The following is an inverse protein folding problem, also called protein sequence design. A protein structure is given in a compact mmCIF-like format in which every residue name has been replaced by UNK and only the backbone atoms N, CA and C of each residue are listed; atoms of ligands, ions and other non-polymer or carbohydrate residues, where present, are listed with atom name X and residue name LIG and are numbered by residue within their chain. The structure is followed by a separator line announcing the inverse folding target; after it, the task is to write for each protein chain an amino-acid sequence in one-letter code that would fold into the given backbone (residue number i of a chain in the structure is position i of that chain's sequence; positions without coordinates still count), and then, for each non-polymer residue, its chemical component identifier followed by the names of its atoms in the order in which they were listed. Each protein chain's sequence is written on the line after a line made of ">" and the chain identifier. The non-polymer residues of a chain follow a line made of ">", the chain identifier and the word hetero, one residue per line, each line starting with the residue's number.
data_IF_305088304544
#
_entry.id   IF_305088304544
#
_cell.length_a   1.000
_cell.length_b   1.000
_cell.length_c   1.000
_cell.angle_alpha   90.00
_cell.angle_beta   90.00
_cell.angle_gamma   90.00
#
_symmetry.space_group_name_H-M   'P 1'
#
loop_
_entity.id
_entity.type
_entity.pdbx_description
1 polymer ?
#
# COMPACT_ATOMS: atom_id res chain seq x y z
N UNK A 1 -10.09 16.04 39.87
CA UNK A 1 -8.89 16.83 39.31
C UNK A 1 -8.50 15.03 37.96
N UNK A 2 -8.75 15.07 36.99
CA UNK A 2 -8.10 14.56 35.85
C UNK A 2 -6.83 14.71 35.77
N UNK A 3 -6.38 12.69 35.84
CA UNK A 3 -5.06 13.13 35.63
C UNK A 3 -4.95 11.54 34.48
N UNK A 4 -5.13 11.36 33.04
CA UNK A 4 -5.02 10.42 32.25
C UNK A 4 -3.44 10.83 32.06
N UNK A 5 -3.17 9.92 31.39
CA UNK A 5 -2.13 8.62 30.71
C UNK A 5 -1.16 7.74 31.78
N UNK A 6 -1.11 6.92 31.33
CA UNK A 6 -0.39 6.40 30.18
C UNK A 6 -0.72 5.40 29.34
N UNK A 7 -1.20 5.38 27.63
CA UNK A 7 -1.36 3.92 27.21
C UNK A 7 -0.75 4.35 26.19
N UNK A 8 -0.05 5.02 25.48
CA UNK A 8 0.41 5.26 24.23
C UNK A 8 1.75 4.39 24.22
N UNK A 9 2.97 4.93 25.41
CA UNK A 9 4.15 4.64 25.10
C UNK A 9 4.30 2.80 25.64
N UNK A 10 3.36 2.33 26.54
CA UNK A 10 3.58 0.57 26.90
C UNK A 10 3.64 -0.06 25.98
N UNK A 11 2.77 0.44 24.74
CA UNK A 11 2.65 -0.48 23.53
C UNK A 11 3.87 -0.52 22.60
N UNK A 12 3.81 0.67 22.25
CA UNK A 12 5.38 0.78 21.17
C UNK A 12 6.34 0.55 21.69
N UNK A 13 7.05 0.65 23.07
CA UNK A 13 7.86 0.22 23.59
C UNK A 13 8.33 -1.28 23.57
N UNK A 14 8.09 -1.93 23.89
CA UNK A 14 8.20 -3.48 24.35
C UNK A 14 8.62 -4.48 23.09
N UNK A 15 8.25 -4.10 21.40
CA UNK A 15 8.26 -4.89 20.39
C UNK A 15 9.04 -4.38 19.50
N UNK A 16 9.61 -2.95 19.44
CA UNK A 16 10.01 -2.08 18.55
C UNK A 16 11.56 -2.38 18.42
N UNK A 17 12.11 -2.60 19.27
CA UNK A 17 13.70 -2.67 19.49
C UNK A 17 14.61 -3.36 18.14
N UNK A 18 13.40 -4.42 17.92
CA UNK A 18 13.96 -5.16 16.22
C UNK A 18 13.58 -4.45 15.12
N UNK A 19 14.29 -3.37 14.07
CA UNK A 19 14.85 -3.61 12.97
C UNK A 19 13.22 -3.43 11.79
N UNK A 20 12.26 -3.21 12.65
CA UNK A 20 11.12 -2.77 11.41
C UNK A 20 11.21 -1.13 10.98
N UNK A 21 11.94 -0.84 10.11
CA UNK A 21 11.49 0.24 9.64
C UNK A 21 11.07 0.52 7.58
N UNK A 22 10.02 0.72 7.63
CA UNK A 22 9.34 0.91 6.25
C UNK A 22 8.68 2.32 6.13
N UNK A 23 9.08 3.16 6.93
CA UNK A 23 8.48 4.46 6.77
C UNK A 23 9.04 5.43 5.49
N UNK A 24 8.59 5.66 4.49
CA UNK A 24 8.33 6.76 3.38
C UNK A 24 9.45 7.93 4.16
N UNK A 25 10.72 7.70 3.35
CA UNK A 25 11.74 8.46 4.13
C UNK A 25 11.71 10.09 2.93
N UNK A 26 11.28 11.15 3.90
CA UNK A 26 11.11 12.64 2.70
C UNK A 26 12.54 12.86 1.88
N UNK A 27 12.90 13.73 0.87
CA UNK A 27 13.98 13.86 -0.06
C UNK A 27 13.38 15.54 0.20
N UNK A 28 13.94 16.06 0.92
CA UNK A 28 13.13 17.60 1.32
C UNK A 28 15.27 18.04 1.94
N UNK A 29 15.82 18.59 1.53
CA UNK A 29 16.71 19.56 1.83
C UNK A 29 18.17 19.22 0.39
N UNK A 30 18.51 20.13 -0.42
CA UNK A 30 19.59 20.17 -0.93
C UNK A 30 20.55 19.17 -1.12
N UNK A 31 20.98 18.86 -2.80
CA UNK A 31 21.68 18.42 -2.84
C UNK A 31 22.11 19.13 -4.42
N UNK A 32 23.16 20.51 -4.49
CA UNK A 32 23.70 20.86 -6.19
C UNK A 32 24.68 19.54 -6.49
N UNK A 33 24.50 19.34 -8.00
CA UNK A 33 25.66 18.41 -8.60
C UNK A 33 26.66 17.37 -8.31
N UNK A 34 26.74 15.99 -8.70
CA UNK A 34 27.99 15.95 -9.40
C UNK A 34 27.51 14.46 -10.03
N UNK A 35 27.66 14.56 -11.43
CA UNK A 35 28.16 13.93 -12.50
C UNK A 35 29.40 12.68 -12.28
N UNK A 36 28.76 11.83 -12.86
CA UNK A 36 29.33 11.25 -14.10
C UNK A 36 28.66 9.83 -14.44
N UNK A 37 28.43 9.90 -16.08
CA UNK A 37 28.93 8.84 -16.75
C UNK A 37 28.22 7.76 -16.79
N UNK A 38 27.02 7.52 -18.32
CA UNK A 38 26.53 6.40 -19.04
C UNK A 38 25.79 5.62 -18.88
N UNK A 39 24.28 6.45 -19.50
CA UNK A 39 23.41 5.28 -19.92
C UNK A 39 22.59 6.61 -21.10
N UNK A 40 22.44 7.36 -22.28
CA UNK A 40 21.96 8.42 -22.92
C UNK A 40 20.90 7.10 -23.53
N UNK A 41 19.71 6.85 -23.01
CA UNK A 41 18.33 6.78 -23.41
C UNK A 41 17.54 7.95 -23.55
N UNK A 42 17.51 8.55 -24.76
CA UNK A 42 16.37 9.37 -25.15
C UNK A 42 15.16 8.54 -24.69
N UNK A 43 14.79 9.42 -23.93
CA UNK A 43 12.97 9.02 -23.88
C UNK A 43 12.47 9.48 -22.39
N UNK A 44 13.46 9.83 -21.30
CA UNK A 44 12.93 10.03 -19.64
C UNK A 44 11.89 12.09 -20.07
N UNK A 45 12.76 12.92 -20.92
CA UNK A 45 12.58 13.96 -21.23
C UNK A 45 10.89 14.49 -21.33
N UNK A 46 10.25 13.60 -22.03
CA UNK A 46 8.99 14.08 -21.87
C UNK A 46 7.73 14.21 -20.60
N UNK A 47 7.73 15.30 -20.18
CA UNK A 47 6.57 15.69 -18.89
C UNK A 47 5.87 14.40 -19.01
N UNK A 48 5.84 13.17 -18.76
CA UNK A 48 4.64 12.84 -18.16
C UNK A 48 3.32 13.77 -17.22
N UNK A 49 2.30 14.21 -18.02
CA UNK A 49 1.25 15.16 -17.34
C UNK A 49 1.25 15.22 -16.03
N UNK A 50 0.90 16.61 -15.42
CA UNK A 50 0.75 17.03 -14.20
C UNK A 50 -0.69 16.31 -13.61
N UNK A 51 -1.03 15.07 -13.77
CA UNK A 51 -2.01 14.69 -13.58
C UNK A 51 -1.54 13.30 -12.67
N UNK A 52 -1.89 13.49 -11.25
CA UNK A 52 -2.13 12.38 -10.29
C UNK A 52 -2.79 11.16 -11.03
N UNK A 53 -1.71 10.02 -10.93
CA UNK A 53 -3.01 8.40 -11.19
C UNK A 53 -3.20 7.63 -10.01
N UNK A 54 -3.98 7.09 -9.77
CA UNK A 54 -4.06 5.97 -8.84
C UNK A 54 -4.12 4.64 -9.01
N UNK A 55 -3.96 4.00 -8.43
CA UNK A 55 -4.47 2.49 -8.38
C UNK A 55 -5.79 2.01 -8.21
N UNK A 56 -6.90 0.72 -8.58
CA UNK A 56 -7.85 0.27 -7.93
C UNK A 56 -8.30 -1.03 -8.43
N UNK A 57 -8.33 -1.37 -7.88
CA UNK A 57 -8.84 -2.91 -7.69
C UNK A 57 -10.12 -3.10 -8.42
N UNK A 58 -11.14 -1.86 -9.12
CA UNK A 58 -12.43 -2.01 -9.36
C UNK A 58 -13.42 -3.16 -8.43
N UNK A 59 -14.67 -4.09 -8.72
CA UNK A 59 -15.54 -4.80 -8.09
C UNK A 59 -14.82 -6.26 -7.87
N UNK A 60 -14.98 -6.99 -7.28
CA UNK A 60 -15.28 -8.65 -7.31
C UNK A 60 -15.43 -9.06 -8.14
N UNK A 61 -16.32 -8.51 -9.04
CA UNK A 61 -17.07 -9.21 -10.62
C UNK A 61 -16.22 -9.35 -11.33
N UNK A 62 -15.14 -8.68 -10.97
CA UNK A 62 -13.99 -8.02 -12.82
C UNK A 62 -12.62 -8.46 -12.22
N UNK A 63 -12.37 -8.76 -11.05
CA UNK A 63 -11.07 -8.82 -10.23
C UNK A 63 -10.90 -9.69 -8.95
N UNK A 64 -11.97 -10.01 -8.78
CA UNK A 64 -12.43 -11.57 -7.23
C UNK A 64 -10.91 -10.95 -6.37
N UNK A 65 -9.89 -10.36 -6.24
CA UNK A 65 -8.88 -9.97 -5.19
C UNK A 65 -8.64 -9.34 -4.43
N UNK A 66 -9.49 -8.06 -4.52
CA UNK A 66 -9.44 -6.75 -4.09
C UNK A 66 -8.14 -6.30 -3.15
N UNK A 67 -7.28 -6.98 -3.74
CA UNK A 67 -5.66 -6.23 -3.35
C UNK A 67 -4.96 -5.80 -4.09
N UNK A 68 -4.60 -4.18 -3.10
CA UNK A 68 -3.71 -2.79 -3.73
C UNK A 68 -2.60 -3.33 -4.14
N UNK A 69 -2.04 -4.49 -3.38
CA UNK A 69 -0.62 -4.79 -3.47
C UNK A 69 -0.09 -5.53 -5.04
N UNK A 70 -0.99 -6.69 -5.31
CA UNK A 70 -1.23 -7.37 -6.22
C UNK A 70 -1.28 -6.10 -7.44
N UNK A 71 -2.38 -5.68 -7.16
CA UNK A 71 -2.48 -4.50 -8.33
C UNK A 71 -1.50 -3.72 -8.90
N UNK A 72 -0.64 -3.13 -8.05
CA UNK A 72 0.37 -1.94 -8.32
C UNK A 72 1.55 -3.25 -8.66
N UNK A 73 1.68 -4.55 -8.77
CA UNK A 73 2.17 -5.33 -9.70
C UNK A 73 1.90 -5.44 -10.85
N UNK A 74 0.44 -5.72 -10.74
CA UNK A 74 -0.03 -5.57 -12.22
C UNK A 74 0.06 -4.27 -12.95
N UNK A 75 -0.39 -3.64 -12.53
CA UNK A 75 0.18 -2.19 -12.93
C UNK A 75 1.42 -1.56 -12.97
N UNK A 76 2.66 -2.25 -12.24
CA UNK A 76 3.95 -2.41 -13.03
C UNK A 76 4.41 -2.92 -14.07
N UNK A 77 4.35 -4.28 -13.74
CA UNK A 77 4.25 -5.06 -15.17
C UNK A 77 3.94 -4.93 -16.55
N UNK A 78 2.47 -4.27 -16.37
CA UNK A 78 1.84 -4.01 -17.36
C UNK A 78 2.86 -2.46 -18.16
N UNK A 79 2.94 -1.51 -17.54
CA UNK A 79 3.99 -0.48 -18.18
C UNK A 79 5.22 -0.88 -18.44
N UNK A 80 5.49 -2.09 -18.21
CA UNK A 80 7.04 -2.43 -18.30
C UNK A 80 7.11 -3.36 -19.50
N UNK A 81 5.88 -3.68 -20.03
CA UNK A 81 5.90 -4.98 -21.39
C UNK A 81 6.91 -4.40 -22.30
N UNK A 82 6.62 -3.17 -22.81
CA UNK A 82 7.51 -3.13 -23.96
C UNK A 82 8.77 -2.01 -23.26
N UNK A 83 8.98 -1.57 -22.18
CA UNK A 83 9.80 -0.86 -21.69
C UNK A 83 10.05 -0.69 -20.12
N UNK A 84 11.07 -2.19 -19.94
CA UNK A 84 11.18 -2.36 -18.53
C UNK A 84 11.46 -1.02 -17.63
N UNK A 85 11.89 0.28 -18.12
CA UNK A 85 12.39 1.65 -17.27
C UNK A 85 11.18 2.14 -17.43
N UNK A 86 9.86 1.92 -18.07
CA UNK A 86 9.06 3.35 -17.67
C UNK A 86 8.29 3.39 -16.54
N UNK A 87 8.26 2.30 -15.51
CA UNK A 87 7.74 3.20 -13.88
C UNK A 87 8.56 2.11 -13.14
N UNK A 88 9.17 3.19 -12.17
CA UNK A 88 9.74 2.40 -10.72
C UNK A 88 8.95 1.78 -10.07
N UNK A 89 9.45 1.37 -8.77
CA UNK A 89 8.62 0.47 -7.42
C UNK A 89 8.14 2.03 -7.03
N UNK A 90 9.11 2.85 -6.74
CA UNK A 90 8.39 4.42 -5.71
C UNK A 90 7.52 4.82 -6.37
N UNK A 91 7.36 4.62 -8.20
CA UNK A 91 6.49 5.53 -8.47
C UNK A 91 5.18 4.81 -8.51
N UNK A 92 5.25 3.30 -8.32
CA UNK A 92 3.95 2.52 -8.12
C UNK A 92 3.25 2.34 -6.72
N UNK A 93 4.15 2.98 -6.24
CA UNK A 93 3.97 3.54 -4.25
C UNK A 93 2.88 5.03 -3.81
N UNK A 94 3.84 5.41 -5.09
CA UNK A 94 3.01 6.75 -5.30
C UNK A 94 1.51 6.70 -5.39
N UNK A 95 1.44 5.94 -6.84
CA UNK A 95 0.17 5.90 -7.08
C UNK A 95 -0.56 4.98 -5.90
N UNK A 96 -0.18 4.38 -5.07
CA UNK A 96 -0.67 3.37 -4.59
C UNK A 96 -1.10 4.67 -3.20
N UNK A 97 -0.35 5.56 -3.18
CA UNK A 97 -0.70 6.51 -2.09
C UNK A 97 -1.25 7.85 -2.38
N UNK A 98 0.12 8.91 -2.34
CA UNK A 98 -0.19 10.45 -1.70
C UNK A 98 -0.66 10.40 -3.65
N UNK A 99 -0.55 10.18 -4.66
CA UNK A 99 -1.21 10.29 -5.87
C UNK A 99 -2.55 10.07 -5.77
N UNK A 100 -3.04 8.59 -5.52
CA UNK A 100 -4.30 7.82 -5.34
C UNK A 100 -4.75 8.97 -4.33
N UNK A 101 -4.82 9.82 -2.84
CA UNK A 101 -4.96 10.87 -2.60
C UNK A 101 -5.15 12.22 -3.12
N UNK A 102 -4.07 12.16 -4.36
CA UNK A 102 -4.85 13.76 -4.85
C UNK A 102 -5.91 13.05 -5.54
N UNK A 103 -6.21 11.87 -6.22
CA UNK A 103 -7.36 11.54 -7.69
C UNK A 103 -7.76 11.93 -6.59
N UNK A 104 -8.40 12.20 -5.40
CA UNK A 104 -9.83 12.08 -4.51
C UNK A 104 -9.76 13.31 -4.22
N UNK A 105 -8.79 14.15 -4.56
CA UNK A 105 -8.46 15.99 -3.84
C UNK A 105 -8.57 15.70 -1.92
N UNK A 106 -8.05 14.95 -1.49
CA UNK A 106 -7.26 14.40 -0.02
C UNK A 106 -5.40 14.62 0.32
N UNK A 107 -4.93 14.85 -1.10
CA UNK A 107 -3.37 15.33 -0.95
C UNK A 107 -3.29 15.53 0.33
N UNK A 108 -4.28 16.97 0.71
CA UNK A 108 -3.49 17.59 1.90
C UNK A 108 -3.77 16.74 3.62
N UNK A 109 -4.39 15.26 3.68
CA UNK A 109 -5.16 14.79 4.55
C UNK A 109 -4.63 13.44 4.61
N UNK A 110 -4.09 13.21 3.67
CA UNK A 110 -3.63 11.31 3.83
C UNK A 110 -3.21 11.25 2.59
N UNK A 111 -1.79 9.77 2.31
CA UNK A 111 -1.22 9.93 1.67
C UNK A 111 0.23 9.66 1.40
N UNK A 112 0.69 10.63 2.73
CA UNK A 112 2.48 10.51 2.91
C UNK A 112 2.29 10.47 4.29
N UNK A 113 3.13 10.23 5.02
CA UNK A 113 3.39 10.01 6.48
C UNK A 113 4.03 11.26 7.20
N UNK A 114 3.25 12.58 7.17
CA UNK A 114 3.49 14.00 7.29
C UNK A 114 2.54 14.55 8.70
N UNK A 115 3.12 15.16 9.48
CA UNK A 115 2.57 16.14 10.66
C UNK A 115 1.06 16.90 10.33
N UNK A 116 0.42 16.77 10.58
CA UNK A 116 -0.62 17.68 10.41
C UNK A 116 -2.09 16.60 9.79
N UNK A 117 -1.66 15.35 8.75
CA UNK A 117 -2.22 14.40 8.09
C UNK A 117 -3.39 13.65 8.89
N UNK A 118 -3.73 12.72 8.44
CA UNK A 118 -4.27 11.88 9.33
C UNK A 118 -3.58 10.59 9.49
N UNK A 119 -3.94 9.58 10.65
CA UNK A 119 -3.40 8.61 10.70
C UNK A 119 -3.63 7.15 10.17
N UNK A 120 -3.54 7.19 8.81
CA UNK A 120 -3.67 6.46 8.09
C UNK A 120 -2.42 5.37 7.66
N UNK A 121 -2.12 4.69 8.04
CA UNK A 121 -1.13 3.75 7.49
C UNK A 121 -1.16 1.92 8.07
N UNK A 122 -0.56 1.84 6.92
CA UNK A 122 -0.34 0.21 6.56
C UNK A 122 0.95 0.23 6.95
N UNK A 123 1.37 -1.23 7.90
CA UNK A 123 2.20 -2.01 8.46
C UNK A 123 2.20 -3.26 8.04
N UNK A 124 3.79 -3.31 7.59
CA UNK A 124 3.94 -4.62 6.70
C UNK A 124 5.11 -5.17 7.74
N UNK A 125 5.09 -6.92 8.19
CA UNK A 125 6.39 -7.58 8.49
C UNK A 125 7.44 -7.81 7.54
N UNK A 126 8.76 -6.61 7.90
CA UNK A 126 9.88 -6.60 7.13
C UNK A 126 9.90 -8.05 6.89
N UNK A 127 10.28 -8.71 7.87
CA UNK A 127 10.49 -10.08 8.38
C UNK A 127 9.79 -11.36 7.00
N UNK A 128 8.99 -10.82 6.42
CA UNK A 128 7.93 -11.80 5.97
C UNK A 128 8.64 -12.38 4.62
N UNK A 129 9.12 -13.79 4.54
CA UNK A 129 9.69 -14.08 3.75
C UNK A 129 9.76 -13.69 2.00
N UNK A 130 8.62 -13.57 1.75
CA UNK A 130 8.38 -12.46 0.27
C UNK A 130 9.37 -11.56 -0.04
N UNK A 131 9.34 -10.56 1.53
CA UNK A 131 10.45 -10.15 1.09
C UNK A 131 11.86 -10.21 1.18
N UNK A 132 11.99 -11.31 1.17
CA UNK A 132 13.62 -11.70 1.19
C UNK A 132 13.99 -11.63 -0.14
N UNK A 133 15.39 -11.72 -0.64
CA UNK A 133 16.58 -10.86 -0.04
C UNK A 133 15.98 -9.66 0.22
N UNK A 134 16.83 -8.84 1.39
CA UNK A 134 16.89 -7.55 1.89
C UNK A 134 17.82 -7.55 0.97
N UNK A 135 17.95 -5.98 0.46
CA UNK A 135 19.36 -5.38 0.28
C UNK A 135 18.99 -3.37 0.01
N UNK A 136 19.53 -2.93 1.05
CA UNK A 136 18.62 -1.79 0.89
C UNK A 136 17.29 -1.17 0.78
N UNK A 137 17.09 -0.20 0.82
CA UNK A 137 15.62 0.44 1.23
C UNK A 137 14.63 0.25 0.01
N UNK A 138 15.56 0.59 -1.10
CA UNK A 138 15.03 1.08 -2.82
C UNK A 138 15.03 -1.25 -2.95
N UNK A 139 15.27 -2.07 -2.58
CA UNK A 139 15.33 -3.24 -2.85
C UNK A 139 13.91 -4.05 -1.89
N UNK A 140 13.97 -3.26 -0.98
CA UNK A 140 12.39 -3.73 -0.12
C UNK A 140 11.71 -3.19 -0.38
N UNK A 141 11.79 -1.58 -1.23
CA UNK A 141 10.50 -1.26 -1.59
C UNK A 141 10.39 -2.10 -2.94
N UNK A 142 11.04 -2.73 -4.14
CA UNK A 142 10.90 -3.24 -4.85
C UNK A 142 10.77 -4.73 -4.92
N UNK A 143 10.51 -5.42 -3.47
CA UNK A 143 10.27 -6.77 -2.98
C UNK A 143 8.87 -6.79 -2.41
N UNK A 144 8.32 -5.21 -2.50
CA UNK A 144 7.05 -5.20 -2.03
C UNK A 144 5.97 -4.96 -2.94
N UNK A 145 6.56 -4.29 -4.33
CA UNK A 145 5.91 -3.97 -5.67
C UNK A 145 5.60 -5.41 -6.43
N UNK A 146 6.88 -6.48 -6.17
CA UNK A 146 7.30 -7.12 -7.26
C UNK A 146 7.07 -8.58 -6.83
N UNK A 147 7.55 -8.74 -5.28
CA UNK A 147 7.04 -10.40 -4.56
C UNK A 147 6.04 -10.07 -3.58
N UNK A 148 5.80 -9.32 -2.43
CA UNK A 148 5.03 -9.24 -1.59
C UNK A 148 3.96 -9.78 -1.96
N UNK A 149 2.88 -10.42 -1.58
CA UNK A 149 1.81 -11.10 -1.28
C UNK A 149 1.51 -11.83 -0.53
N UNK A 150 1.64 -11.18 1.07
CA UNK A 150 1.14 -11.53 2.56
C UNK A 150 0.10 -11.07 2.77
N UNK A 151 0.29 -10.46 4.07
CA UNK A 151 -0.96 -9.55 4.86
C UNK A 151 -0.43 -7.88 5.30
N UNK A 152 -0.89 -7.26 5.52
CA UNK A 152 -0.65 -6.39 6.30
C UNK A 152 -0.58 -6.75 7.98
N UNK A 153 0.42 -6.69 8.83
CA UNK A 153 0.89 -6.60 10.43
C UNK A 153 -0.35 -6.02 11.06
N UNK A 154 -0.33 -4.75 10.45
CA UNK A 154 -1.17 -3.94 11.10
C UNK A 154 -1.26 -2.93 9.88
N UNK A 155 -3.08 -2.11 10.06
CA UNK A 155 -3.60 -1.22 9.29
C UNK A 155 -4.59 -0.50 10.27
N UNK A 156 -3.85 0.73 10.32
CA UNK A 156 -4.25 2.31 11.30
C UNK A 156 -5.56 2.73 10.32
N UNK A 157 -6.69 3.43 10.36
CA UNK A 157 -7.92 4.23 9.67
C UNK A 157 -8.01 5.57 10.99
N UNK A 158 -7.44 6.57 10.60
CA UNK A 158 -7.85 7.88 11.88
C UNK A 158 -7.35 7.36 13.08
N UNK A 159 -6.03 6.36 12.96
CA UNK A 159 -4.71 6.24 14.44
C UNK A 159 -5.36 4.91 14.94
N UNK A 160 -7.15 4.90 14.19
CA UNK A 160 -7.73 3.31 14.95
C UNK A 160 -7.45 2.56 14.30
N UNK A 161 -6.70 0.96 15.27
CA UNK A 161 -6.43 -0.17 14.37
C UNK A 161 -7.64 -0.69 13.81
N UNK A 162 -7.47 -0.68 12.39
CA UNK A 162 -8.66 -2.42 11.86
C UNK A 162 -7.87 -3.62 11.78
N UNK A 163 -6.91 -3.92 11.41
CA UNK A 163 -5.99 -4.77 11.62
C UNK A 163 -4.87 -4.82 12.25
N UNK A 164 -4.62 -5.71 13.55
CA UNK A 164 -3.39 -5.67 13.98
C UNK A 164 -2.67 -7.26 14.55
N UNK A 165 -1.95 -7.09 15.20
CA UNK A 165 -1.20 -8.67 14.83
C UNK A 165 -1.55 -9.59 13.78
N UNK A 166 -1.71 -9.23 12.39
CA UNK A 166 -1.82 -9.85 11.15
C UNK A 166 -3.65 -10.08 11.26
N UNK A 167 -4.24 -10.00 12.64
CA UNK A 167 -5.84 -9.88 12.15
C UNK A 167 -6.69 -8.62 11.88
N UNK A 168 -7.59 -9.06 11.24
CA UNK A 168 -8.80 -7.54 11.14
C UNK A 168 -9.83 -8.06 12.38
N UNK A 169 -9.33 -6.64 12.70
CA UNK A 169 -11.02 -6.48 14.30
C UNK A 169 -12.23 -6.31 14.02
N UNK A 170 -12.63 -6.59 13.34
CA UNK A 170 -14.07 -6.65 12.56
C UNK A 170 -14.56 -8.04 12.87
N UNK A 171 -15.54 -8.33 13.38
CA UNK A 171 -16.56 -9.39 13.26
C UNK A 171 -16.83 -10.16 11.64
N UNK A 172 -15.34 -11.16 11.33
CA UNK A 172 -15.98 -11.66 9.93
C UNK A 172 -16.66 -12.64 10.11
N UNK A 173 -16.97 -12.77 10.74
CA UNK A 173 -17.94 -14.74 11.16
C UNK A 173 -19.10 -13.70 10.76
N UNK A 174 -19.61 -13.17 11.31
CA UNK A 174 -21.09 -12.42 10.87
C UNK A 174 -21.11 -12.46 9.14
N UNK A 175 -20.00 -11.62 8.89
CA UNK A 175 -19.66 -11.04 7.51
C UNK A 175 -19.79 -12.62 6.34
N UNK A 176 -18.61 -13.19 6.47
CA UNK A 176 -18.53 -14.40 5.80
C UNK A 176 -20.44 -15.00 5.66
N UNK A 177 -21.32 -15.46 7.25
CA UNK A 177 -22.81 -16.16 6.94
C UNK A 177 -23.16 -15.02 6.34
N UNK A 178 -22.95 -13.30 6.20
CA UNK A 178 -23.88 -12.72 5.42
C UNK A 178 -24.00 -12.74 3.95
N UNK A 179 -22.29 -13.14 3.32
CA UNK A 179 -22.20 -13.07 2.33
C UNK A 179 -22.52 -14.88 1.40
N UNK A 180 -22.47 -16.00 2.22
CA UNK A 180 -22.99 -16.73 2.17
C UNK A 180 -24.21 -17.20 2.34
N UNK A 181 -24.97 -15.88 2.65
CA UNK A 181 -26.80 -16.04 2.79
C UNK A 181 -27.04 -15.59 1.25
N UNK A 182 -26.21 -14.57 0.87
CA UNK A 182 -26.01 -14.02 -0.59
C UNK A 182 -26.10 -14.55 -1.67
N UNK A 183 -25.30 -15.82 -1.49
CA UNK A 183 -24.66 -16.61 -2.55
C UNK A 183 -25.82 -17.77 -2.58
N UNK A 184 -26.23 -18.02 -1.31
CA UNK A 184 -26.84 -18.85 -2.01
C UNK A 184 -28.72 -19.25 -1.97
N UNK A 185 -28.97 -17.78 -1.81
CA UNK A 185 -29.81 -16.79 -2.46
C UNK A 185 -29.55 -16.98 -4.06
N UNK A 186 -28.86 -15.97 -4.75
CA UNK A 186 -28.23 -16.07 -5.98
C UNK A 186 -28.48 -17.31 -6.83
N UNK A 187 -28.05 -18.77 -6.26
CA UNK A 187 -27.67 -19.77 -7.05
C UNK A 187 -29.45 -20.27 -7.31
N UNK A 188 -29.95 -20.38 -5.62
CA UNK A 188 -30.70 -21.00 -5.90
C UNK A 188 -31.99 -19.88 -6.86
N UNK A 189 -31.45 -18.54 -7.26
CA UNK A 189 -32.40 -18.05 -8.29
C UNK A 189 -32.14 -18.83 -9.56
N UNK A 190 -30.47 -19.07 -9.71
CA UNK A 190 -30.27 -19.70 -11.30
C UNK A 190 -30.69 -20.83 -11.39
N UNK A 191 -31.21 -21.55 -10.23
CA UNK A 191 -31.90 -22.74 -10.06
C UNK A 191 -32.91 -23.01 -10.88
N UNK A 192 -33.76 -21.98 -11.20
CA UNK A 192 -35.30 -22.05 -11.16
C UNK A 192 -35.55 -22.66 -12.89
N UNK A 193 -36.27 -23.85 -13.06
CA UNK A 193 -36.76 -23.79 -14.66
C UNK A 193 -37.61 -23.36 -14.82
N UNK A 194 -37.20 -22.38 -16.46
CA UNK A 194 -37.60 -21.58 -16.97
C UNK A 194 -38.86 -22.05 -17.19
#
# INVERSE_FOLDING_TARGET
>A
MVGGEPLLNDVVGRRFELGHRVAQQRPDADIPALDDAQSQSPDAATATNSISVGIGTDGAASNNALNPVLESRTAALLHKRENPGAITAQRVLDMLTREGAAVFGMADEIGSIEAGKRADLVLFDAEDPTLRPRFGDEGLLSNLVYSFHGRAEATLVEGEFVVRDGQVLADIDEAIETVQSFADQAVGAYDRPG
#
